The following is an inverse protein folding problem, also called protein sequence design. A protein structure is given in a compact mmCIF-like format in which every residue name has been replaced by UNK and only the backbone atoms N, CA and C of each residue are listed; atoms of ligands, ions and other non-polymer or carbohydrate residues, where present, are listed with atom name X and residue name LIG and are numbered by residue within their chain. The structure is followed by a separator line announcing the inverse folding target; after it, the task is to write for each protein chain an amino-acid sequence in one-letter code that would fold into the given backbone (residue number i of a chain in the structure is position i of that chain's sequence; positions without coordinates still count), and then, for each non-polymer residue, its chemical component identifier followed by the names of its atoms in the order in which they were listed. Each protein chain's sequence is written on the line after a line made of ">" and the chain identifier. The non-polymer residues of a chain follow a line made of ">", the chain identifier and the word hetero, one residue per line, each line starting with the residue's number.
data_IF_645819600932
#
_entry.id   IF_645819600932
#
_cell.length_a   1.000
_cell.length_b   1.000
_cell.length_c   1.000
_cell.angle_alpha   90.00
_cell.angle_beta   90.00
_cell.angle_gamma   90.00
#
_symmetry.space_group_name_H-M   'P 1'
#
loop_
_entity.id
_entity.type
_entity.pdbx_description
1 polymer ?
#
# COMPACT_ATOMS: atom_id res chain seq x y z
N UNK A 1 17.55 10.00 3.31
CA UNK A 1 16.89 9.39 2.34
C UNK A 1 17.86 8.70 1.34
N UNK A 2 18.42 7.73 1.50
CA UNK A 2 19.51 6.94 1.24
C UNK A 2 19.55 6.87 -0.69
N UNK A 3 20.62 6.93 -0.90
CA UNK A 3 20.98 6.56 -2.66
C UNK A 3 19.90 5.51 -2.84
N UNK A 4 19.78 4.17 -2.16
CA UNK A 4 19.06 2.98 -2.75
C UNK A 4 17.35 3.72 -2.66
N UNK A 5 17.22 4.24 -1.92
CA UNK A 5 15.49 4.79 -1.04
C UNK A 5 15.18 5.40 -2.54
N UNK A 6 16.42 6.36 -2.57
CA UNK A 6 15.88 7.39 -3.99
C UNK A 6 15.54 6.59 -5.37
N UNK A 7 16.69 5.34 -5.76
CA UNK A 7 16.35 5.08 -6.76
C UNK A 7 15.21 3.69 -6.77
N UNK A 8 14.73 3.11 -5.39
CA UNK A 8 13.36 2.68 -5.44
C UNK A 8 12.53 3.31 -5.77
N UNK A 9 12.45 4.70 -5.28
CA UNK A 9 11.03 5.51 -5.45
C UNK A 9 10.64 5.61 -6.82
N UNK A 10 12.23 5.87 -7.88
CA UNK A 10 11.66 5.96 -9.40
C UNK A 10 11.22 4.77 -9.97
N UNK A 11 11.25 3.82 -9.14
CA UNK A 11 10.93 2.39 -9.64
C UNK A 11 9.44 2.01 -9.09
N UNK A 12 9.48 2.65 -8.11
CA UNK A 12 7.52 2.36 -7.76
C UNK A 12 7.21 2.95 -8.50
N UNK A 13 5.63 2.55 -9.29
CA UNK A 13 4.61 2.72 -9.81
C UNK A 13 3.83 3.91 -9.27
N UNK A 14 3.38 4.94 -9.87
CA UNK A 14 2.35 6.16 -9.97
C UNK A 14 1.11 5.56 -9.44
N UNK A 15 0.87 6.00 -7.94
CA UNK A 15 -0.18 5.67 -6.97
C UNK A 15 -1.70 5.69 -7.62
N UNK A 16 -1.65 6.15 -9.24
CA UNK A 16 -2.83 6.27 -9.65
C UNK A 16 -3.11 5.12 -10.27
N UNK A 17 -1.98 4.47 -10.80
CA UNK A 17 -1.82 3.08 -11.36
C UNK A 17 -1.93 2.52 -10.84
N UNK A 18 -2.33 2.07 -9.14
CA UNK A 18 -2.23 1.13 -8.35
C UNK A 18 -3.57 0.41 -8.59
N UNK A 19 -4.01 -1.03 -8.60
CA UNK A 19 -5.60 -1.63 -9.12
C UNK A 19 -6.28 -0.58 -7.64
N UNK A 20 -7.26 -0.99 -7.95
CA UNK A 20 -8.61 -0.19 -6.94
C UNK A 20 -9.76 -1.44 -6.48
N UNK A 21 -9.34 -1.21 -5.42
CA UNK A 21 -10.75 -2.28 -4.41
C UNK A 21 -11.58 -1.85 -3.89
N UNK A 22 -12.63 -1.99 -4.25
CA UNK A 22 -14.01 -1.36 -4.25
C UNK A 22 -14.81 -2.08 -3.47
N UNK A 23 -14.21 -3.02 -2.17
CA UNK A 23 -14.61 -3.60 -1.41
C UNK A 23 -16.08 -4.16 -1.22
N UNK A 24 -16.81 -4.44 -2.80
CA UNK A 24 -17.83 -4.53 -2.84
C UNK A 24 -18.52 -6.28 -3.50
N UNK A 25 -17.74 -6.67 -3.79
CA UNK A 25 -17.76 -8.23 -3.95
C UNK A 25 -16.89 -9.52 -2.96
N UNK A 26 -17.13 -10.32 -3.15
CA UNK A 26 -16.36 -11.23 -2.11
C UNK A 26 -14.76 -10.97 -2.06
N UNK A 27 -14.30 -10.21 -0.95
CA UNK A 27 -13.17 -9.55 -1.08
C UNK A 27 -12.18 -10.29 -1.57
N UNK A 28 -11.66 -10.24 -2.35
CA UNK A 28 -10.49 -11.16 -2.86
C UNK A 28 -8.82 -10.26 -2.52
N UNK A 29 -9.02 -10.36 -1.17
CA UNK A 29 -7.72 -9.61 -0.38
C UNK A 29 -6.73 -10.31 -1.01
N UNK A 30 -6.75 -11.51 -1.89
CA UNK A 30 -5.30 -11.89 -1.87
C UNK A 30 -4.61 -11.23 -3.52
N UNK A 31 -5.84 -11.17 -4.07
CA UNK A 31 -5.00 -9.26 -5.41
C UNK A 31 -4.49 -8.79 -4.28
N UNK A 32 -4.90 -7.81 -3.33
CA UNK A 32 -4.05 -6.79 -3.13
C UNK A 32 -3.01 -7.53 -2.13
N UNK A 33 -3.08 -8.25 -1.77
CA UNK A 33 -1.95 -9.18 -0.58
C UNK A 33 -0.73 -9.58 -1.86
N UNK A 34 -1.02 -9.85 -3.07
CA UNK A 34 -0.30 -10.45 -4.25
C UNK A 34 0.33 -9.17 -4.70
N UNK A 35 -0.57 -7.99 -5.52
CA UNK A 35 0.20 -7.10 -5.61
C UNK A 35 1.33 -5.91 -4.72
N UNK A 36 1.03 -5.93 -3.51
CA UNK A 36 1.64 -5.89 -2.54
C UNK A 36 3.24 -6.48 -2.56
N UNK A 37 3.07 -7.54 -2.14
CA UNK A 37 4.14 -8.71 -2.72
C UNK A 37 5.38 -8.42 -4.03
N UNK A 38 4.25 -8.68 -5.03
CA UNK A 38 5.00 -7.64 -6.40
C UNK A 38 5.65 -6.49 -5.97
N UNK A 39 5.51 -5.81 -5.67
CA UNK A 39 5.65 -4.18 -5.47
C UNK A 39 7.58 -4.72 -4.57
N UNK A 40 7.03 -5.26 -3.39
CA UNK A 40 8.73 -5.72 -2.72
C UNK A 40 9.26 -6.53 -3.06
N UNK A 41 9.35 -7.58 -4.57
CA UNK A 41 9.94 -8.58 -5.38
C UNK A 41 10.63 -7.24 -6.30
N UNK A 42 9.68 -6.30 -7.04
CA UNK A 42 10.28 -5.56 -8.05
C UNK A 42 10.99 -4.10 -7.78
N UNK A 43 10.66 -3.62 -6.17
CA UNK A 43 11.65 -2.90 -5.29
C UNK A 43 11.90 -3.07 -4.82
N UNK A 44 13.17 -3.77 -4.77
CA UNK A 44 14.02 -4.02 -3.47
C UNK A 44 14.39 -2.50 -3.03
N UNK A 45 14.31 -2.86 -1.50
CA UNK A 45 14.66 -1.94 -0.43
C UNK A 45 13.75 -0.54 -0.05
N UNK A 46 12.29 -0.89 -1.24
CA UNK A 46 11.18 0.09 -0.43
C UNK A 46 11.18 0.25 0.88
N UNK A 47 10.90 1.16 1.36
CA UNK A 47 9.94 0.86 3.15
C UNK A 47 8.82 0.85 3.20
N UNK A 48 8.10 -0.07 3.88
CA UNK A 48 6.93 0.06 4.05
C UNK A 48 5.97 1.19 4.26
N UNK A 49 6.69 2.43 4.78
CA UNK A 49 5.80 3.90 4.67
C UNK A 49 5.20 4.53 3.37
N UNK A 50 6.48 3.69 2.49
CA UNK A 50 6.27 4.30 1.04
C UNK A 50 4.53 3.93 0.39
N UNK A 51 4.54 2.49 0.71
CA UNK A 51 3.69 1.50 -0.11
C UNK A 51 2.17 1.69 1.07
N UNK A 52 2.47 1.87 2.35
CA UNK A 52 1.17 1.65 3.36
C UNK A 52 0.56 3.77 2.84
N UNK A 53 1.47 4.72 2.53
CA UNK A 53 1.34 5.68 2.14
C UNK A 53 0.10 6.12 1.53
N UNK A 54 0.57 4.83 0.24
CA UNK A 54 -0.20 4.72 -1.62
C UNK A 54 -0.83 3.97 -1.36
N UNK A 55 -1.34 3.09 -0.63
CA UNK A 55 -2.48 2.58 0.00
C UNK A 55 -3.71 3.26 -0.12
N UNK A 56 -3.76 4.17 0.21
CA UNK A 56 -5.51 5.07 0.66
C UNK A 56 -5.68 5.71 -0.25
N UNK A 57 -5.13 5.10 -1.92
CA UNK A 57 -5.41 5.43 -3.10
C UNK A 57 -5.82 4.61 -3.59
N UNK A 58 -5.57 3.35 -3.25
CA UNK A 58 -5.74 1.93 -4.09
C UNK A 58 -7.46 1.80 -3.55
N UNK A 59 -7.72 2.31 -1.89
CA UNK A 59 -8.97 1.56 -1.27
C UNK A 59 -9.73 2.75 -2.28
N UNK A 60 -11.16 2.54 -2.43
CA UNK A 60 -12.08 3.32 -2.47
C UNK A 60 -13.44 3.34 -1.96
N UNK A 61 -14.51 4.00 -1.93
CA UNK A 61 -15.64 4.55 -1.04
C UNK A 61 -15.62 3.64 0.38
N UNK A 62 -16.10 2.53 1.08
CA UNK A 62 -16.06 2.15 2.15
C UNK A 62 -14.89 1.96 3.10
N UNK A 63 -14.26 0.88 1.41
CA UNK A 63 -12.82 0.68 2.35
C UNK A 63 -11.74 1.65 2.63
N UNK A 64 -11.94 2.79 1.94
CA UNK A 64 -11.10 4.06 2.01
C UNK A 64 -11.15 4.50 3.35
N UNK A 65 -12.12 4.26 4.13
CA UNK A 65 -12.69 5.11 5.09
C UNK A 65 -12.26 4.25 6.44
N UNK A 66 -12.88 3.00 6.41
CA UNK A 66 -12.17 1.95 7.15
C UNK A 66 -10.83 1.95 6.99
N UNK A 67 -9.93 1.99 6.13
CA UNK A 67 -8.35 1.85 6.34
C UNK A 67 -7.82 2.89 6.55
N UNK A 68 -8.31 4.27 6.85
CA UNK A 68 -7.77 5.85 7.30
C UNK A 68 -8.42 5.57 8.75
N UNK A 69 -9.47 4.78 8.65
CA UNK A 69 -9.53 4.65 10.79
C UNK A 69 -8.57 3.58 11.21
N UNK A 70 -8.33 2.71 10.81
CA UNK A 70 -7.64 1.77 10.74
C UNK A 70 -6.22 1.93 10.92
N UNK A 71 -5.63 3.08 10.10
CA UNK A 71 -4.93 3.99 10.55
C UNK A 71 -4.21 4.38 11.33
N UNK A 72 -5.40 5.34 11.75
CA UNK A 72 -5.63 6.23 13.12
C UNK A 72 -5.79 5.41 14.42
N UNK A 73 -6.31 4.55 14.41
CA UNK A 73 -6.37 3.70 15.60
C UNK A 73 -4.85 3.07 15.87
N UNK A 74 -4.50 2.49 14.70
CA UNK A 74 -3.46 1.33 15.15
C UNK A 74 -2.05 1.65 14.19
N UNK A 75 -1.62 2.62 13.27
CA UNK A 75 -0.99 3.12 12.67
C UNK A 75 0.37 3.39 13.03
N UNK A 76 0.46 3.33 13.94
CA UNK A 76 1.05 4.33 15.12
C UNK A 76 2.12 3.30 15.98
N UNK A 77 1.10 2.25 16.60
CA UNK A 77 1.96 0.97 16.69
C UNK A 77 3.05 0.13 16.16
N UNK A 78 4.47 0.32 16.90
CA UNK A 78 5.27 -1.15 16.43
C UNK A 78 4.56 -1.90 17.04
N UNK A 79 4.27 -3.70 15.70
CA UNK A 79 4.11 -4.62 16.25
C UNK A 79 5.18 -5.12 17.45
N UNK A 80 4.82 -5.53 18.49
CA UNK A 80 6.16 -6.32 19.20
C UNK A 80 6.54 -7.30 19.14
#
# INVERSE_FOLDING_TARGET
>A
MSYYEKEALKNLPEASRWPKFPGTEEYDHMELIDYIDGLFIDVPSIPDYWITARLNTAFKGHDSIWYIEMKELHGRRSWP
#
